data_IF_292577216789
#
_entry.id   IF_292577216789
#
_cell.length_a   1.000
_cell.length_b   1.000
_cell.length_c   1.000
_cell.angle_alpha   90.00
_cell.angle_beta   90.00
_cell.angle_gamma   90.00
#
_symmetry.space_group_name_H-M   'P 1'
#
loop_
_entity.id
_entity.type
_entity.pdbx_description
1 polymer ?
#
# COMPACT_ATOMS: atom_id res chain seq x y z
N UNK A 1 10.70 15.02 -6.63
CA UNK A 1 10.13 14.45 -7.89
C UNK A 1 10.85 13.97 -9.06
N UNK A 2 10.38 13.06 -9.68
CA UNK A 2 11.40 12.88 -11.07
C UNK A 2 10.99 13.56 -11.96
N UNK A 3 11.79 14.69 -12.93
CA UNK A 3 11.07 15.15 -14.29
C UNK A 3 10.00 14.43 -14.95
N UNK A 4 8.69 14.60 -15.83
CA UNK A 4 7.99 14.05 -16.01
C UNK A 4 7.23 12.88 -15.34
N UNK A 5 7.22 12.83 -14.01
CA UNK A 5 6.55 11.80 -13.25
C UNK A 5 5.77 12.81 -13.07
N UNK A 6 5.42 13.61 -12.87
CA UNK A 6 4.53 14.91 -11.34
C UNK A 6 2.95 14.22 -12.08
N UNK A 7 2.74 14.47 -10.46
CA UNK A 7 1.14 13.72 -10.21
C UNK A 7 0.58 12.32 -10.48
N UNK A 8 2.27 11.60 -10.34
CA UNK A 8 1.95 10.18 -9.85
C UNK A 8 1.71 9.74 -8.36
N UNK A 9 1.29 9.19 -8.28
CA UNK A 9 1.15 8.21 -6.91
C UNK A 9 1.01 6.95 -6.55
N UNK A 10 1.22 6.30 -5.62
CA UNK A 10 1.37 4.77 -5.29
C UNK A 10 0.27 4.84 -4.14
N UNK A 11 -0.67 5.97 -3.67
CA UNK A 11 -1.62 5.90 -2.59
C UNK A 11 -1.91 7.40 -2.85
N UNK A 12 -3.34 7.13 -2.72
CA UNK A 12 -3.80 8.32 -2.79
C UNK A 12 -5.83 7.69 -2.18
N UNK A 13 -6.58 9.44 -2.09
CA UNK A 13 -7.77 9.24 -1.73
C UNK A 13 -8.52 10.28 -2.70
N UNK A 14 -9.80 10.12 -2.55
CA UNK A 14 -10.65 10.69 -3.68
C UNK A 14 -11.75 11.80 -2.30
N UNK A 15 -12.09 12.80 -2.52
CA UNK A 15 -12.97 12.89 -1.22
C UNK A 15 -15.10 12.56 -1.40
N UNK A 16 -14.73 11.30 -2.87
CA UNK A 16 -16.13 11.17 -2.94
C UNK A 16 -16.22 9.12 -2.85
N UNK A 17 -14.55 9.30 -2.17
CA UNK A 17 -14.53 7.45 -1.26
C UNK A 17 -13.62 6.47 -1.85
N UNK A 18 -13.18 6.88 -3.07
CA UNK A 18 -12.44 6.26 -3.37
C UNK A 18 -10.82 6.13 -2.98
N UNK A 19 -10.23 5.09 -2.96
CA UNK A 19 -8.55 4.99 -2.48
C UNK A 19 -7.94 4.07 -3.11
N UNK A 20 -7.15 4.47 -3.77
CA UNK A 20 -6.00 3.83 -4.86
C UNK A 20 -5.23 3.50 -3.86
N UNK A 21 -4.61 1.98 -4.17
CA UNK A 21 -3.25 1.60 -3.13
C UNK A 21 -2.01 0.78 -4.48
N UNK A 22 -1.18 0.90 -4.68
CA UNK A 22 -0.67 0.36 -5.47
C UNK A 22 0.76 0.10 -4.84
N UNK A 23 1.44 -1.28 -5.31
CA UNK A 23 2.22 -1.98 -4.76
C UNK A 23 2.90 -2.66 -5.57
N UNK A 24 4.56 -2.83 -5.58
CA UNK A 24 5.16 -3.11 -7.03
C UNK A 24 5.28 -5.24 -6.21
N UNK A 25 5.33 -5.67 -7.26
CA UNK A 25 5.46 -6.86 -6.87
C UNK A 25 6.87 -7.68 -7.39
N UNK A 26 7.74 -8.09 -6.32
CA UNK A 26 9.02 -8.12 -6.62
C UNK A 26 9.38 -9.60 -7.06
N UNK A 27 9.33 -9.06 -8.54
CA UNK A 27 9.87 -10.03 -9.65
C UNK A 27 10.81 -9.81 -10.24
N UNK A 28 11.77 -10.74 -10.51
CA UNK A 28 13.04 -10.72 -11.03
C UNK A 28 13.09 -10.67 -13.04
N UNK A 29 11.55 -10.65 -13.22
CA UNK A 29 11.46 -9.72 -14.97
C UNK A 29 11.72 -8.86 -15.16
N UNK A 30 12.18 -8.47 -16.20
CA UNK A 30 12.64 -7.04 -16.69
C UNK A 30 12.04 -6.77 -18.30
N UNK A 31 11.03 -5.72 -18.07
CA UNK A 31 10.09 -5.71 -19.52
C UNK A 31 11.28 -4.66 -20.13
N UNK A 32 11.23 -4.68 -21.25
CA UNK A 32 11.63 -3.23 -22.37
C UNK A 32 11.08 -2.42 -22.29
N UNK A 33 11.29 -1.03 -21.84
CA UNK A 33 11.05 0.48 -22.02
C UNK A 33 9.23 0.45 -21.16
N UNK A 34 9.06 -0.14 -19.66
CA UNK A 34 8.00 -0.66 -19.19
C UNK A 34 7.16 0.90 -18.75
N UNK A 35 5.96 1.03 -19.11
CA UNK A 35 5.54 2.01 -18.35
C UNK A 35 5.15 2.55 -16.81
N UNK A 36 5.01 3.99 -16.55
CA UNK A 36 5.54 4.08 -15.52
C UNK A 36 3.71 4.14 -15.00
N UNK A 37 3.90 3.46 -13.66
CA UNK A 37 3.07 2.91 -13.08
C UNK A 37 2.24 3.92 -12.03
N UNK A 38 2.95 5.22 -11.56
CA UNK A 38 2.60 6.19 -10.99
C UNK A 38 0.71 6.62 -11.06
N UNK A 39 0.59 6.72 -12.33
CA UNK A 39 -0.66 7.36 -12.70
C UNK A 39 -1.10 6.25 -12.82
N UNK A 40 -1.05 5.04 -12.21
CA UNK A 40 -2.76 4.68 -11.98
C UNK A 40 -3.24 4.32 -11.03
N UNK A 41 -2.90 4.81 -9.81
CA UNK A 41 -3.92 5.64 -8.98
C UNK A 41 -4.35 6.61 -9.04
N UNK A 42 -3.45 7.67 -9.88
CA UNK A 42 -4.41 9.14 -10.07
C UNK A 42 -5.06 8.59 -11.10
N UNK A 43 -5.07 8.19 -11.95
CA UNK A 43 -6.31 7.58 -13.05
C UNK A 43 -7.58 7.17 -12.50
N UNK A 44 -7.35 6.20 -11.57
CA UNK A 44 -8.76 5.58 -10.69
C UNK A 44 -9.26 6.91 -10.31
N UNK A 45 -8.57 7.43 -9.22
CA UNK A 45 -8.96 8.86 -8.33
C UNK A 45 -9.68 9.64 -8.85
N UNK A 46 -9.39 9.76 -10.42
CA UNK A 46 -10.00 11.31 -11.34
C UNK A 46 -11.50 10.04 -12.08
N UNK A 47 -11.74 8.88 -11.84
CA UNK A 47 -12.65 8.57 -12.54
C UNK A 47 -14.16 8.90 -12.03
N UNK A 48 -14.99 8.76 -12.92
CA UNK A 48 -16.58 9.06 -12.36
C UNK A 48 -16.79 7.68 -11.53
N UNK A 49 -18.30 7.77 -10.58
CA UNK A 49 -18.40 7.49 -9.18
C UNK A 49 -18.22 5.62 -9.02
N UNK A 50 -17.88 5.34 -10.72
CA UNK A 50 -18.60 3.91 -10.80
C UNK A 50 -17.06 2.88 -10.90
N UNK A 51 -17.02 2.29 -10.17
CA UNK A 51 -16.18 0.89 -10.39
C UNK A 51 -14.59 0.62 -10.34
N UNK A 52 -14.32 0.79 -9.15
CA UNK A 52 -13.00 0.01 -8.52
C UNK A 52 -12.93 -1.10 -9.39
N UNK A 53 -13.92 -2.05 -9.81
CA UNK A 53 -13.97 -3.45 -10.22
C UNK A 53 -13.68 -3.04 -12.21
N UNK A 54 -14.22 -2.41 -12.52
CA UNK A 54 -14.39 -2.45 -13.83
C UNK A 54 -13.40 -1.22 -14.16
N UNK A 55 -12.61 -0.30 -13.51
CA UNK A 55 -11.50 0.38 -13.42
C UNK A 55 -9.90 -1.10 -13.86
N UNK A 56 -9.84 -2.24 -12.81
CA UNK A 56 -9.08 -3.01 -12.45
C UNK A 56 -9.37 -4.21 -13.67
N UNK A 57 -11.09 -4.22 -14.55
CA UNK A 57 -10.86 -4.90 -15.59
C UNK A 57 -10.65 -4.41 -17.05
N UNK A 58 -10.60 -2.99 -17.25
CA UNK A 58 -9.80 -2.29 -18.65
C UNK A 58 -8.45 -2.41 -17.94
N UNK A 59 -7.97 -1.91 -16.57
CA UNK A 59 -6.33 -2.12 -16.54
C UNK A 59 -5.87 -3.21 -16.76
N UNK A 60 -6.23 -4.78 -16.87
CA UNK A 60 -6.33 -5.95 -17.38
C UNK A 60 -5.95 -6.08 -18.50
N UNK A 61 -6.44 -5.36 -19.37
CA UNK A 61 -6.08 -5.58 -20.70
C UNK A 61 -5.26 -4.54 -21.05
N UNK A 62 -4.80 -3.37 -20.35
CA UNK A 62 -3.04 -2.95 -20.36
C UNK A 62 -1.99 -3.43 -19.81
N UNK A 63 -2.46 -4.76 -19.05
CA UNK A 63 -1.23 -4.93 -17.92
C UNK A 63 0.45 -5.23 -18.34
N UNK A 64 0.00 -5.42 -19.79
CA UNK A 64 1.21 -6.36 -20.23
C UNK A 64 2.24 -4.86 -20.79
N UNK A 65 1.81 -3.78 -20.07
CA UNK A 65 2.59 -2.52 -20.55
C UNK A 65 3.64 -2.26 -19.24
N UNK A 66 3.28 -2.87 -18.21
CA UNK A 66 3.81 -2.02 -16.72
C UNK A 66 4.51 -3.33 -16.39
N UNK A 67 5.49 -2.93 -15.18
CA UNK A 67 6.65 -4.25 -14.38
C UNK A 67 5.25 -4.57 -13.56
N UNK A 68 5.54 -5.76 -13.02
CA UNK A 68 4.12 -6.27 -11.65
C UNK A 68 3.92 -5.20 -11.03
N UNK A 69 3.00 -5.59 -10.43
CA UNK A 69 2.14 -4.68 -9.62
C UNK A 69 0.54 -5.15 -8.90
N UNK A 70 0.69 -5.26 -7.72
CA UNK A 70 -0.44 -5.55 -7.15
C UNK A 70 -1.33 -3.86 -7.19
N UNK A 71 -3.05 -3.76 -7.73
CA UNK A 71 -3.29 -2.77 -7.45
C UNK A 71 -4.51 -3.13 -6.71
N UNK A 72 -5.00 -2.15 -5.73
CA UNK A 72 -5.66 -2.17 -5.05
C UNK A 72 -7.09 -0.72 -5.03
N UNK A 73 -7.97 -1.54 -5.13
CA UNK A 73 -9.44 -0.28 -5.75
C UNK A 73 -10.55 -0.14 -4.70
N UNK A 74 -10.38 0.68 -3.88
CA UNK A 74 -11.34 0.45 -2.56
C UNK A 74 -12.53 1.49 -3.19
N UNK A 75 -13.80 1.51 -2.84
CA UNK A 75 -14.94 2.25 -3.28
C UNK A 75 -15.63 2.02 -2.04
N UNK A 76 -15.46 3.64 -0.75
CA UNK A 76 -16.44 3.86 -0.20
C UNK A 76 -17.84 4.20 0.09
N UNK A 77 -18.54 3.52 0.02
CA UNK A 77 -19.85 3.99 -0.18
C UNK A 77 -20.43 4.68 1.05
N UNK A 78 -21.81 5.22 0.98
CA UNK A 78 -22.65 5.58 2.68
C UNK A 78 -22.87 3.84 2.72
N UNK A 79 -23.39 3.15 2.50
CA UNK A 79 -23.99 1.62 2.58
C UNK A 79 -23.26 0.52 2.66
N UNK A 80 -22.08 0.48 2.03
CA UNK A 80 -20.96 -0.38 1.37
C UNK A 80 -19.32 0.45 1.29
N UNK A 81 -18.69 -0.89 1.45
CA UNK A 81 -17.03 -0.98 0.73
C UNK A 81 -16.53 -1.90 0.33
N UNK A 82 -16.69 -1.87 -0.68
CA UNK A 82 -15.83 -2.44 -1.91
C UNK A 82 -14.61 -2.50 -2.62
N UNK A 83 -13.54 -3.62 -1.88
CA UNK A 83 -12.25 -3.44 -1.97
C UNK A 83 -11.99 -4.68 -2.99
N UNK A 84 -11.57 -4.16 -4.05
CA UNK A 84 -10.93 -4.41 -5.09
C UNK A 84 -9.37 -4.74 -5.66
N UNK A 85 -9.24 -5.93 -6.14
CA UNK A 85 -7.65 -6.36 -6.32
C UNK A 85 -7.69 -6.81 -7.43
N UNK A 86 -6.39 -6.15 -7.98
CA UNK A 86 -5.78 -7.30 -9.44
C UNK A 86 -4.66 -7.37 -9.61
N UNK A 87 -3.97 -7.85 -9.81
CA UNK A 87 -2.40 -8.18 -10.17
C UNK A 87 -2.13 -8.82 -11.38
N UNK A 88 -1.04 -7.79 -12.06
CA UNK A 88 -0.19 -8.60 -13.32
C UNK A 88 0.66 -9.33 -13.58
N UNK A 89 0.86 -9.62 -12.25
CA UNK A 89 1.87 -10.94 -11.59
C UNK A 89 1.14 -12.43 -12.44
N UNK A 90 1.25 -13.05 -13.33
CA UNK A 90 0.56 -14.47 -13.68
C UNK A 90 -0.97 -13.98 -14.42
N UNK A 91 -1.42 -15.09 -14.31
CA UNK A 91 -2.78 -14.78 -15.50
C UNK A 91 -3.56 -14.66 -14.17
N UNK A 92 -3.88 -13.62 -13.32
CA UNK A 92 -4.93 -13.36 -12.53
C UNK A 92 -6.08 -12.41 -12.96
N UNK A 93 -7.25 -12.40 -12.60
CA UNK A 93 -8.51 -11.43 -13.21
C UNK A 93 -8.77 -10.53 -12.14
N UNK A 94 -9.47 -9.33 -12.19
CA UNK A 94 -9.85 -8.49 -11.04
C UNK A 94 -10.46 -9.59 -9.93
N UNK A 95 -10.47 -9.30 -8.81
CA UNK A 95 -11.76 -9.73 -7.99
C UNK A 95 -12.60 -8.71 -7.16
N UNK A 96 -13.14 -8.68 -6.55
CA UNK A 96 -13.52 -8.45 -5.35
C UNK A 96 -13.61 -9.19 -4.44
N UNK A 97 -12.63 -8.84 -3.21
CA UNK A 97 -12.39 -9.09 -2.01
C UNK A 97 -13.46 -9.30 -0.81
N UNK A 98 -13.57 -10.00 -0.04
CA UNK A 98 -15.09 -10.55 0.91
C UNK A 98 -14.23 -8.74 2.13
N UNK A 99 -14.95 -8.86 3.10
CA UNK A 99 -14.92 -7.27 3.89
C UNK A 99 -14.45 -8.04 5.23
N UNK A 100 -13.67 -7.20 5.52
CA UNK A 100 -12.85 -8.01 6.85
C UNK A 100 -11.19 -7.53 6.87
N UNK A 101 -10.34 -7.80 7.71
CA UNK A 101 -9.04 -7.69 7.92
C UNK A 101 -8.30 -8.34 6.73
N UNK A 102 -7.84 -8.06 5.60
CA UNK A 102 -7.04 -7.99 4.47
C UNK A 102 -5.34 -7.42 4.79
N UNK A 103 -4.63 -7.79 3.96
CA UNK A 103 -3.43 -7.23 3.87
C UNK A 103 -2.49 -7.96 2.62
N UNK A 104 -1.85 -6.60 2.19
CA UNK A 104 -1.40 -7.05 0.84
C UNK A 104 0.43 -6.73 1.35
N UNK A 105 0.98 -6.45 -0.01
CA UNK A 105 2.57 -6.93 -0.33
C UNK A 105 3.04 -6.81 -1.68
N UNK A 106 4.11 -7.10 -1.82
CA UNK A 106 5.37 -7.12 -2.74
C UNK A 106 5.10 -8.55 -3.36
N UNK A 107 3.87 -9.34 -2.76
CA UNK A 107 4.03 -11.07 -3.28
C UNK A 107 2.50 -11.04 -3.92
N UNK A 108 2.10 -12.34 -4.29
CA UNK A 108 0.72 -12.55 -4.76
C UNK A 108 -0.53 -12.67 -3.48
N UNK A 109 -1.85 -12.56 -3.62
CA UNK A 109 -2.58 -13.06 -2.47
C UNK A 109 -2.27 -14.70 -1.58
N UNK A 110 -1.69 -15.33 -2.39
CA UNK A 110 -1.86 -16.66 -1.90
C UNK A 110 -0.35 -16.77 -1.33
N UNK A 111 0.60 -16.78 -1.84
CA UNK A 111 1.53 -16.51 -0.89
C UNK A 111 1.97 -15.12 -0.58
N UNK A 112 1.50 -14.77 0.66
CA UNK A 112 1.77 -13.36 1.17
C UNK A 112 3.22 -13.79 1.96
N UNK A 113 4.25 -12.41 2.10
CA UNK A 113 5.32 -12.85 2.84
C UNK A 113 4.54 -12.66 4.14
N UNK A 114 6.36 -12.99 4.64
CA UNK A 114 5.97 -13.51 6.24
C UNK A 114 5.22 -12.25 7.39
N UNK A 115 6.34 -10.86 6.70
CA UNK A 115 5.59 -9.84 7.23
C UNK A 115 4.27 -9.21 7.13
N UNK A 116 3.84 -9.75 6.19
CA UNK A 116 2.13 -9.13 5.60
C UNK A 116 1.51 -10.33 6.75
N UNK A 117 1.26 -11.14 6.69
CA UNK A 117 1.19 -12.16 7.52
C UNK A 117 0.77 -12.30 9.17
N UNK A 118 2.20 -11.89 9.54
CA UNK A 118 2.61 -11.42 10.96
C UNK A 118 1.92 -9.81 11.03
N UNK A 119 2.17 -8.89 10.45
CA UNK A 119 1.76 -8.01 10.42
C UNK A 119 -0.13 -7.51 11.03
N UNK A 120 -0.29 -8.47 9.64
CA UNK A 120 -1.61 -9.05 10.32
C UNK A 120 -2.38 -9.17 11.48
N UNK A 121 -1.73 -9.94 12.16
CA UNK A 121 -1.81 -10.13 13.63
C UNK A 121 -1.70 -8.98 14.44
N UNK A 122 -0.38 -8.09 14.34
CA UNK A 122 -0.26 -7.18 14.83
C UNK A 122 -1.54 -5.74 14.81
N UNK A 123 -2.05 -5.53 13.83
CA UNK A 123 -2.73 -4.62 13.60
C UNK A 123 -4.29 -5.07 13.85
N UNK A 124 -4.26 -6.57 13.82
CA UNK A 124 -5.67 -6.97 14.29
C UNK A 124 -5.79 -6.79 15.79
N UNK A 125 -4.54 -6.95 16.87
CA UNK A 125 -4.55 -6.38 17.95
C UNK A 125 -4.54 -5.07 18.06
N UNK A 126 -3.98 -4.46 17.51
CA UNK A 126 -4.22 -2.76 17.58
C UNK A 126 -6.13 -2.72 17.30
N UNK A 127 -6.73 -2.57 16.22
CA UNK A 127 -7.70 -2.55 15.89
C UNK A 127 -8.98 -3.31 17.31
N UNK A 128 -8.28 -4.11 17.29
CA UNK A 128 -9.41 -4.72 18.80
C UNK A 128 -9.00 -3.85 20.54
N UNK A 129 -7.90 -3.39 20.61
CA UNK A 129 -7.93 -2.70 21.76
C UNK A 129 -8.42 -1.07 21.31
N UNK A 130 -8.38 -0.40 20.42
CA UNK A 130 -8.65 1.02 20.08
C UNK A 130 -8.85 1.36 18.79
N UNK A 131 -9.85 0.33 18.27
CA UNK A 131 -10.46 0.57 16.88
C UNK A 131 -11.96 1.04 17.14
N UNK A 132 -11.83 2.39 18.58
CA UNK A 132 -13.40 3.36 18.51
C UNK A 132 -13.32 4.51 18.44
N UNK A 133 -14.10 5.21 18.21
CA UNK A 133 -13.93 6.67 18.06
C UNK A 133 -13.33 6.98 19.01
N UNK A 134 -13.30 6.69 20.48
CA UNK A 134 -12.80 7.57 21.35
C UNK A 134 -11.57 7.64 21.61
N UNK A 135 -10.78 6.30 21.01
CA UNK A 135 -9.61 6.00 21.10
C UNK A 135 -8.74 6.69 19.52
N UNK A 136 -9.28 7.14 19.02
CA UNK A 136 -8.69 7.55 17.62
C UNK A 136 -7.02 8.00 17.49
N UNK A 137 -6.76 8.97 19.10
CA UNK A 137 -5.74 9.80 18.60
C UNK A 137 -4.38 8.08 18.69
N UNK A 138 -4.90 7.48 20.17
CA UNK A 138 -3.86 6.62 20.57
C UNK A 138 -3.88 5.30 19.47
N UNK A 139 -5.07 5.38 18.68
CA UNK A 139 -5.04 4.19 17.23
C UNK A 139 -4.51 4.46 16.36
N UNK A 140 -4.29 5.77 16.05
CA UNK A 140 -3.16 6.47 15.23
C UNK A 140 -1.48 6.55 15.31
N UNK A 141 -1.31 6.96 16.63
CA UNK A 141 0.18 6.69 17.28
C UNK A 141 0.35 4.67 17.27
N UNK A 142 -0.20 4.57 17.97
CA UNK A 142 -0.27 3.10 17.79
C UNK A 142 0.16 2.16 16.02
N UNK A 143 -1.00 2.63 15.17
CA UNK A 143 -0.10 2.19 14.00
C UNK A 143 0.87 2.99 13.38
N UNK A 144 0.87 4.09 13.91
CA UNK A 144 2.45 4.62 13.46
C UNK A 144 3.75 3.72 13.91
N UNK A 145 3.59 3.07 15.57
CA UNK A 145 4.11 2.40 15.89
C UNK A 145 4.90 1.02 15.23
N UNK A 146 3.22 1.12 14.61
CA UNK A 146 3.29 -0.37 13.79
C UNK A 146 4.13 -0.27 12.80
N UNK A 147 3.93 0.78 11.76
CA UNK A 147 4.74 0.84 10.76
C UNK A 147 5.75 1.15 10.87
N UNK A 148 6.52 1.70 12.01
CA UNK A 148 7.87 1.41 12.25
C UNK A 148 8.88 0.40 12.62
N UNK A 149 7.99 -0.74 12.84
CA UNK A 149 8.44 -2.01 13.47
C UNK A 149 9.23 -2.40 12.88
N UNK A 150 10.61 -2.26 12.72
CA UNK A 150 11.45 -2.79 12.37
C UNK A 150 12.17 -4.81 12.40
N UNK A 151 11.04 -5.47 12.85
CA UNK A 151 11.03 -6.92 12.97
C UNK A 151 11.42 -7.42 11.59
N UNK A 152 12.50 -8.01 11.54
CA UNK A 152 12.75 -8.95 10.46
C UNK A 152 12.49 -10.47 10.47
N UNK A 153 11.83 -10.70 9.79
CA UNK A 153 11.06 -12.03 9.34
C UNK A 153 11.89 -12.89 8.35
N UNK A 154 13.45 -12.68 8.54
CA UNK A 154 14.17 -13.39 7.16
C UNK A 154 14.82 -14.62 8.13
N UNK A 155 15.01 -15.53 7.54
CA UNK A 155 14.72 -15.80 6.23
C UNK A 155 13.29 -15.95 5.89
N UNK A 156 12.74 -15.12 4.80
CA UNK A 156 11.01 -15.66 4.48
C UNK A 156 11.39 -16.18 3.42
N UNK A 157 10.93 -17.54 3.75
CA UNK A 157 11.07 -18.89 2.68
C UNK A 157 9.44 -18.31 1.18
N UNK A 158 8.87 -17.45 1.40
CA UNK A 158 7.85 -17.19 0.03
C UNK A 158 8.63 -16.14 -0.62
N UNK A 159 9.59 -14.97 0.10
CA UNK A 159 10.56 -14.44 -0.97
C UNK A 159 11.47 -15.63 -1.17
N UNK A 160 11.82 -16.07 -1.22
CA UNK A 160 12.93 -16.89 -2.04
C UNK A 160 12.11 -17.70 -2.37
N UNK A 161 11.10 -18.09 -2.92
CA UNK A 161 10.37 -18.86 -3.61
C UNK A 161 10.30 -18.14 -5.17
N UNK A 162 9.61 -16.72 -4.39
CA UNK A 162 9.42 -15.60 -5.52
C UNK A 162 10.86 -14.96 -6.39
N UNK A 163 11.75 -15.11 -5.40
CA UNK A 163 12.83 -14.86 -5.97
C UNK A 163 14.39 -15.42 -5.55
N UNK A 164 14.18 -16.28 -6.47
CA UNK A 164 15.25 -17.64 -5.61
C UNK A 164 16.86 -16.68 -5.88
N UNK A 165 17.39 -15.59 -6.60
CA UNK A 165 18.61 -15.16 -6.33
C UNK A 165 18.65 -13.65 -6.02
N UNK A 166 17.30 -13.81 -4.87
CA UNK A 166 17.95 -12.22 -4.59
C UNK A 166 19.20 -12.14 -3.54
N UNK A 167 19.73 -11.14 -3.62
CA UNK A 167 20.56 -10.76 -2.55
C UNK A 167 19.99 -10.94 -1.16
N UNK A 168 20.86 -11.37 -0.16
CA UNK A 168 20.81 -11.25 1.38
C UNK A 168 20.45 -10.18 1.68
N UNK A 169 20.72 -9.19 1.55
CA UNK A 169 20.50 -7.61 1.75
C UNK A 169 18.63 -7.08 1.74
N UNK A 170 18.79 -7.61 -0.27
CA UNK A 170 17.36 -7.16 0.05
C UNK A 170 16.49 -8.22 0.62
N UNK A 171 16.68 -9.54 0.09
CA UNK A 171 15.80 -10.56 1.04
C UNK A 171 15.56 -9.75 2.34
N UNK A 172 16.39 -9.55 3.02
CA UNK A 172 16.69 -8.63 4.74
C UNK A 172 15.69 -7.84 4.66
N UNK A 173 15.89 -7.14 4.13
CA UNK A 173 15.07 -5.53 3.71
C UNK A 173 13.67 -5.91 3.52
N UNK A 174 13.34 -6.84 2.44
CA UNK A 174 11.91 -7.14 1.79
C UNK A 174 10.99 -8.25 2.90
N UNK A 175 12.19 -8.57 4.41
CA UNK A 175 11.61 -9.68 4.89
C UNK A 175 10.47 -8.66 6.67
N UNK A 176 10.69 -6.71 6.15
CA UNK A 176 10.20 -6.16 7.15
C UNK A 176 9.56 -5.07 7.01
N UNK A 177 8.47 -4.87 8.14
CA UNK A 177 7.51 -4.19 7.89
C UNK A 177 7.76 -2.83 7.30
N UNK A 178 8.85 -2.03 8.29
CA UNK A 178 9.96 -0.79 7.85
C UNK A 178 10.86 -1.50 6.92
N UNK A 179 10.89 -1.05 5.64
CA UNK A 179 11.81 -1.59 5.04
C UNK A 179 12.77 -0.66 5.19
N UNK A 180 14.34 -0.82 5.20
CA UNK A 180 15.56 0.08 5.45
C UNK A 180 16.73 -0.96 4.76
N UNK A 181 17.47 -0.31 3.92
CA UNK A 181 18.81 -1.05 3.67
C UNK A 181 19.57 0.05 3.27
N UNK A 182 21.18 0.68 4.39
CA UNK A 182 21.62 1.92 3.93
C UNK A 182 22.80 0.95 2.82
N UNK A 183 23.06 0.15 2.44
CA UNK A 183 24.00 -0.25 1.22
C UNK A 183 23.30 -0.16 -0.03
N UNK A 184 22.09 -0.40 0.25
CA UNK A 184 21.35 -0.09 -1.32
C UNK A 184 20.53 1.53 -1.40
N UNK A 185 21.11 2.39 -0.49
CA UNK A 185 20.69 3.77 -0.13
C UNK A 185 18.97 3.37 -0.42
N UNK A 186 18.05 2.45 0.12
CA UNK A 186 17.24 2.18 -0.33
C UNK A 186 16.11 2.33 1.27
N UNK A 187 14.70 2.72 1.33
CA UNK A 187 13.66 2.36 2.24
C UNK A 187 12.73 2.62 2.23
N UNK A 188 12.16 2.73 3.26
CA UNK A 188 10.33 3.39 3.70
C UNK A 188 10.63 4.99 4.09
N UNK A 189 10.04 6.32 3.28
CA UNK A 189 10.05 7.35 3.18
C UNK A 189 8.89 7.85 3.69
N UNK A 190 7.98 7.49 3.82
CA UNK A 190 6.69 7.83 4.04
C UNK A 190 5.55 7.00 4.59
N UNK A 191 4.97 6.72 5.38
CA UNK A 191 4.22 5.88 6.43
C UNK A 191 2.48 6.79 6.65
N UNK A 192 1.42 6.31 5.43
CA UNK A 192 0.18 6.59 5.58
C UNK A 192 -0.99 6.00 6.70
N UNK A 193 -1.63 6.35 7.40
CA UNK A 193 -3.02 6.25 8.25
C UNK A 193 -4.00 6.40 7.56
N UNK A 194 -5.25 6.21 6.71
CA UNK A 194 -6.41 6.75 6.73
C UNK A 194 -7.25 5.97 7.55
N UNK A 195 -8.25 7.03 8.24
CA UNK A 195 -8.97 6.26 8.78
C UNK A 195 -10.75 7.08 8.33
N UNK A 196 -11.67 6.26 7.82
CA UNK A 196 -12.55 6.54 7.97
C UNK A 196 -13.77 6.10 8.62
N UNK A 197 -14.82 6.79 9.63
CA UNK A 197 -16.19 6.61 10.49
C UNK A 197 -17.00 6.21 9.75
N UNK A 198 -18.14 5.98 10.71
CA UNK A 198 -19.41 5.79 10.63
C UNK A 198 -20.38 6.90 9.96
N UNK A 199 -19.66 8.04 10.53
CA UNK A 199 -20.52 9.12 9.93
C UNK A 199 -19.62 9.92 8.51
N UNK A 200 -18.80 8.91 8.01
CA UNK A 200 -17.94 9.66 6.66
C UNK A 200 -16.88 10.38 6.55
N UNK A 201 -16.42 10.80 8.19
CA UNK A 201 -15.80 11.44 7.93
C UNK A 201 -14.07 11.15 8.19
N UNK A 202 -13.31 11.76 7.54
CA UNK A 202 -12.21 10.73 6.82
C UNK A 202 -10.98 11.77 7.63
N UNK A 203 -9.74 10.99 8.45
CA UNK A 203 -8.61 11.30 8.69
C UNK A 203 -7.70 10.55 7.93
N UNK A 204 -6.52 11.55 7.38
CA UNK A 204 -5.50 11.33 6.40
C UNK A 204 -4.45 11.33 6.94
N UNK A 205 -3.63 10.91 7.74
CA UNK A 205 -2.48 11.36 8.30
C UNK A 205 -1.41 11.07 7.78
N UNK A 206 -0.12 11.64 7.30
CA UNK A 206 1.04 10.67 7.25
C UNK A 206 2.22 11.71 7.48
N UNK A 207 3.08 10.79 7.18
CA UNK A 207 4.55 11.49 8.11
C UNK A 207 5.66 11.04 7.12
N UNK A 208 6.40 11.89 6.64
CA UNK A 208 7.40 11.88 5.63
C UNK A 208 8.22 12.30 6.10
N UNK A 209 9.54 11.64 6.05
CA UNK A 209 10.83 12.19 6.02
C UNK A 209 11.49 13.30 5.16
N UNK A 210 11.51 14.47 5.96
CA UNK A 210 12.38 15.46 5.21
C UNK A 210 13.25 15.01 4.63
N UNK A 211 13.67 16.50 3.27
CA UNK A 211 14.84 16.66 2.46
C UNK A 211 15.64 17.31 2.66
N UNK A 212 16.85 17.23 2.60
CA UNK A 212 17.85 16.30 2.86
C UNK A 212 17.44 14.99 3.65
N UNK A 213 17.14 13.90 3.02
CA UNK A 213 17.00 12.87 4.35
C UNK A 213 18.13 12.33 4.38
N UNK A 214 18.50 12.72 5.79
CA UNK A 214 19.63 11.52 6.46
C UNK A 214 19.01 10.26 6.87
N UNK A 215 19.44 9.31 6.58
CA UNK A 215 19.05 7.88 7.11
C UNK A 215 19.66 6.93 8.09
N UNK A 216 20.29 7.82 9.12
CA UNK A 216 21.05 7.22 10.20
C UNK A 216 20.32 8.42 10.96
N UNK A 217 19.74 9.65 10.46
CA UNK A 217 19.30 10.14 11.65
C UNK A 217 17.83 10.85 11.02
N UNK A 218 16.74 10.13 10.57
CA UNK A 218 15.82 10.59 9.79
C UNK A 218 14.93 11.56 10.42
N UNK A 219 14.54 12.81 10.21
CA UNK A 219 13.44 13.41 10.54
C UNK A 219 12.16 13.07 9.85
N UNK A 220 10.60 13.06 10.54
CA UNK A 220 9.91 13.21 10.24
C UNK A 220 8.96 14.11 10.42
N UNK A 221 7.95 14.81 9.10
CA UNK A 221 7.30 15.60 8.99
C UNK A 221 5.63 15.20 9.28
N UNK A 222 5.08 15.30 10.07
CA UNK A 222 3.96 14.68 10.40
C UNK A 222 2.75 15.82 9.44
N UNK A 223 2.06 15.51 8.34
CA UNK A 223 0.62 16.25 7.71
C UNK A 223 -0.51 15.41 7.67
N UNK A 224 -1.44 16.05 8.18
CA UNK A 224 -2.95 15.70 9.07
C UNK A 224 -3.76 16.70 7.95
N UNK A 225 -4.94 15.68 6.97
CA UNK A 225 -6.07 16.48 6.34
C UNK A 225 -7.33 15.72 6.62
N UNK A 226 -8.14 16.48 7.69
CA UNK A 226 -9.12 15.79 8.15
C UNK A 226 -10.90 16.61 6.93
N UNK A 227 -11.58 15.68 6.67
CA UNK A 227 -12.99 15.76 5.49
C UNK A 227 -14.07 15.10 5.64
N UNK A 228 -14.72 15.71 5.14
CA UNK A 228 -16.47 14.46 5.01
C UNK A 228 -16.54 13.71 3.78
N UNK A 229 -16.95 12.61 3.57
CA UNK A 229 -17.17 12.07 2.11
C UNK A 229 -17.87 12.53 1.76
N UNK A 230 -18.07 12.87 -0.01
CA UNK A 230 -19.14 13.41 -0.99
C UNK A 230 -20.18 12.01 -1.69
N UNK A 231 -20.85 11.65 -1.05
CA UNK A 231 -21.93 10.66 -1.88
C UNK A 231 -22.63 11.14 -3.14
#
# INVERSE_FOLDING_TARGET
MEPGREGGTWLGMSKCGKIGVLLNVLMPTVYPNPSSRGFLVANFLKMPISGGFEYLTNLMNEGKQYTHFNMIAIDVRQTEIKVNHYSNAGNQKPETLPNGLLGFGNSSLEKPFQKVTEGKKMFSKIISNYGTKEYKDVLVDELMAFLKCKTSYYPDHNILEQVPNISDEKHKMHSSLYAESLGLNYGTRTHTVILVDHENQVDFVEWTMEEPINPENPTWMKHQTSFKLNF
#
